data_IF_223726163808
#
_entry.id   IF_223726163808
#
_cell.length_a   1.000
_cell.length_b   1.000
_cell.length_c   1.000
_cell.angle_alpha   90.00
_cell.angle_beta   90.00
_cell.angle_gamma   90.00
#
_symmetry.space_group_name_H-M   'P 1'
#
loop_
_entity.id
_entity.type
_entity.pdbx_description
1 polymer ?
#
# COMPACT_ATOMS: atom_id res chain seq x y z
N UNK A 1 12.63 -2.33 7.53
CA UNK A 1 11.84 -3.13 6.21
C UNK A 1 10.60 -2.55 5.84
N UNK A 2 9.83 -2.56 6.41
CA UNK A 2 8.04 -1.67 5.57
C UNK A 2 8.36 0.13 5.18
N UNK A 3 9.01 0.45 7.10
CA UNK A 3 9.19 2.19 7.18
C UNK A 3 10.00 2.28 5.97
N UNK A 4 11.38 1.59 6.18
CA UNK A 4 12.15 2.03 5.04
C UNK A 4 11.87 2.23 3.74
N UNK A 5 10.74 1.58 3.61
CA UNK A 5 9.94 1.49 1.61
C UNK A 5 9.05 2.66 1.75
N UNK A 6 8.56 3.41 3.01
CA UNK A 6 8.02 4.33 3.18
C UNK A 6 8.94 5.16 2.78
N UNK A 7 9.74 5.69 3.47
CA UNK A 7 11.36 6.63 2.71
C UNK A 7 11.53 6.57 1.75
N UNK A 8 11.61 5.27 0.68
CA UNK A 8 12.02 5.68 -0.22
C UNK A 8 11.03 6.23 -1.27
N UNK A 9 9.70 5.75 -1.00
CA UNK A 9 8.75 6.42 -1.57
C UNK A 9 8.71 8.23 -1.33
N UNK A 10 8.84 8.47 -0.21
CA UNK A 10 9.08 9.57 0.06
C UNK A 10 10.05 10.33 -0.88
N UNK A 11 10.87 10.00 -0.66
CA UNK A 11 12.10 10.49 -1.61
C UNK A 11 12.31 10.55 -3.01
N UNK A 12 11.29 9.33 -3.86
CA UNK A 12 10.71 9.55 -5.13
C UNK A 12 9.70 10.65 -5.24
N UNK A 13 8.64 10.37 -4.70
CA UNK A 13 7.34 11.53 -4.70
C UNK A 13 8.30 13.19 -4.48
N UNK A 14 9.68 13.44 -3.66
CA UNK A 14 9.86 14.56 -3.47
C UNK A 14 10.91 14.62 -5.18
N UNK A 15 11.56 13.91 -5.82
CA UNK A 15 12.30 13.82 -7.11
C UNK A 15 10.66 13.75 -8.44
N UNK A 16 10.09 13.68 -8.13
CA UNK A 16 8.82 13.98 -9.47
C UNK A 16 7.92 14.97 -8.54
N UNK A 17 8.17 15.84 -7.61
CA UNK A 17 7.97 17.48 -7.01
C UNK A 17 6.16 16.96 -6.79
N UNK A 18 6.27 15.85 -6.26
CA UNK A 18 4.89 15.66 -5.57
C UNK A 18 4.46 15.51 -4.07
N UNK A 19 3.22 16.26 -3.81
CA UNK A 19 3.21 16.68 -2.14
C UNK A 19 1.79 16.15 -1.85
N UNK A 20 0.65 16.21 -2.47
CA UNK A 20 -0.65 16.13 -2.31
C UNK A 20 -1.59 15.74 -3.43
N UNK A 21 -2.86 15.67 -3.17
CA UNK A 21 -3.60 14.76 -4.18
C UNK A 21 -3.17 13.36 -5.09
N UNK A 22 -2.56 12.46 -4.12
CA UNK A 22 -1.83 11.57 -4.46
C UNK A 22 -2.68 10.02 -4.27
N UNK A 23 -2.64 9.29 -5.14
CA UNK A 23 -3.26 8.05 -5.55
C UNK A 23 -1.69 6.67 -5.36
N UNK A 24 -2.06 6.00 -5.04
CA UNK A 24 -1.20 4.88 -4.35
C UNK A 24 -1.65 3.65 -4.46
N UNK A 25 -1.06 3.45 -5.60
CA UNK A 25 -1.40 1.38 -6.04
C UNK A 25 -0.75 0.81 -4.64
N UNK A 26 -0.66 -0.54 -4.15
CA UNK A 26 -0.58 -1.58 -3.40
C UNK A 26 -0.31 -2.40 -4.06
N UNK A 27 0.95 -2.97 -5.14
CA UNK A 27 1.33 -4.08 -5.70
C UNK A 27 1.57 -5.44 -4.86
N UNK A 28 0.60 -6.54 -4.56
CA UNK A 28 0.95 -7.37 -3.81
C UNK A 28 0.34 -7.29 -2.30
N UNK A 29 -0.41 -7.78 -1.61
CA UNK A 29 -1.03 -7.65 -0.59
C UNK A 29 -0.61 -9.10 0.31
N UNK A 30 -0.31 -10.30 -0.38
CA UNK A 30 0.42 -11.24 0.40
C UNK A 30 1.22 -11.46 0.93
N UNK A 31 1.52 -12.06 1.69
CA UNK A 31 2.99 -12.11 3.05
C UNK A 31 3.89 -13.10 2.01
N UNK A 32 3.45 -13.70 1.38
CA UNK A 32 4.94 -14.47 0.52
C UNK A 32 3.95 -14.57 -1.07
N UNK A 33 5.01 -14.91 -2.11
CA UNK A 33 4.67 -15.10 -3.47
C UNK A 33 3.91 -16.24 -3.53
N UNK A 34 2.62 -16.34 -4.28
CA UNK A 34 2.06 -17.33 -4.92
C UNK A 34 1.35 -17.98 -4.36
N UNK A 35 0.60 -16.97 -3.12
CA UNK A 35 0.22 -17.05 -1.83
C UNK A 35 -1.10 -16.36 -1.66
N UNK A 36 -2.37 -16.84 -0.80
CA UNK A 36 -3.52 -15.52 -0.76
C UNK A 36 -3.63 -15.30 1.02
N UNK A 37 -2.04 -15.80 1.73
CA UNK A 37 -2.11 -15.43 3.12
C UNK A 37 -1.69 -14.15 3.07
N UNK A 38 -2.62 -13.22 3.87
CA UNK A 38 -2.75 -11.68 4.34
C UNK A 38 -2.24 -11.59 5.54
N UNK A 39 -2.06 -12.70 6.65
CA UNK A 39 -1.84 -12.55 7.90
C UNK A 39 0.06 -12.24 7.98
N UNK A 40 -0.03 -10.98 8.99
CA UNK A 40 1.28 -10.11 9.31
C UNK A 40 1.99 -9.66 7.65
N UNK A 41 1.26 -9.59 6.67
CA UNK A 41 1.49 -9.03 5.70
C UNK A 41 2.26 -7.37 5.61
N UNK A 42 3.69 -7.16 5.08
CA UNK A 42 4.41 -5.72 5.57
C UNK A 42 3.73 -4.82 5.04
N UNK A 43 2.61 -5.35 4.04
CA UNK A 43 1.65 -4.08 3.54
C UNK A 43 0.80 -3.62 4.23
N UNK A 44 0.69 -3.92 5.48
CA UNK A 44 -0.28 -3.91 6.61
C UNK A 44 0.35 -2.94 7.50
N UNK A 45 1.83 -3.11 7.31
CA UNK A 45 2.58 -2.08 8.13
C UNK A 45 3.31 -0.68 7.38
N UNK A 46 3.17 -0.62 5.67
CA UNK A 46 3.13 0.38 5.24
C UNK A 46 2.61 1.27 4.82
N UNK A 47 1.02 0.76 4.93
CA UNK A 47 -0.34 1.54 5.17
C UNK A 47 -0.36 2.11 6.31
N UNK A 48 0.00 1.34 7.47
CA UNK A 48 -0.26 2.15 8.54
C UNK A 48 0.93 3.14 8.61
N UNK A 49 2.26 2.90 8.33
CA UNK A 49 3.10 4.14 8.20
C UNK A 49 2.60 5.19 7.18
N UNK A 50 2.72 4.94 6.01
CA UNK A 50 1.64 6.28 5.05
C UNK A 50 0.37 6.74 6.18
N UNK A 51 -0.63 5.98 6.46
CA UNK A 51 -1.68 7.01 6.78
C UNK A 51 -1.83 7.41 8.09
N UNK A 52 -0.37 7.58 9.01
CA UNK A 52 -0.02 8.33 10.05
C UNK A 52 0.71 9.36 9.27
N UNK A 53 1.82 8.96 8.56
CA UNK A 53 2.82 10.44 7.82
C UNK A 53 1.72 11.20 7.32
N UNK A 54 0.58 10.44 6.66
CA UNK A 54 0.21 11.50 5.46
C UNK A 54 -1.34 12.01 5.87
N UNK A 55 -1.51 12.06 7.37
CA UNK A 55 -3.21 12.04 8.11
C UNK A 55 -3.89 13.26 7.53
N UNK A 56 -2.79 14.44 6.86
CA UNK A 56 -3.56 15.90 6.59
C UNK A 56 -3.68 15.73 4.92
N UNK A 57 -3.05 14.47 4.38
CA UNK A 57 -3.13 14.80 3.16
C UNK A 57 -4.59 14.00 1.99
N UNK A 58 -4.38 14.48 1.11
CA UNK A 58 -5.98 13.92 0.18
C UNK A 58 -5.23 12.98 -0.59
N UNK A 59 -5.02 11.40 0.36
CA UNK A 59 -4.35 10.62 -0.20
C UNK A 59 -5.19 8.99 -0.61
N UNK A 60 -5.35 8.47 -1.91
CA UNK A 60 -6.43 7.42 -2.07
C UNK A 60 -5.00 6.27 -1.99
N UNK A 61 -5.62 5.25 -1.47
CA UNK A 61 -5.03 3.88 -1.82
C UNK A 61 -5.52 2.70 -2.18
N UNK A 62 -5.46 2.04 -3.03
CA UNK A 62 -5.42 1.06 -3.95
C UNK A 62 -4.61 0.25 -3.83
N UNK A 63 -5.30 -1.58 -3.30
CA UNK A 63 -4.50 -2.46 -3.54
C UNK A 63 -4.74 -3.80 -4.76
N UNK A 64 -4.21 -4.53 -5.54
CA UNK A 64 -4.31 -5.09 -6.48
C UNK A 64 -3.08 -6.59 -6.22
N UNK A 65 -4.05 -7.53 -5.62
CA UNK A 65 -3.35 -8.67 -5.57
C UNK A 65 -4.24 -10.06 -6.29
N UNK A 66 -3.27 -10.64 -7.05
CA UNK A 66 -4.18 -11.57 -8.12
C UNK A 66 -4.46 -13.38 -7.10
N UNK A 67 -4.26 -13.35 -5.90
CA UNK A 67 -4.45 -14.52 -5.17
C UNK A 67 -5.31 -14.23 -4.30
N UNK A 68 -5.13 -12.76 -3.70
CA UNK A 68 -5.93 -13.17 -2.28
C UNK A 68 -7.45 -12.31 -2.47
N UNK A 69 -8.31 -12.23 -1.47
CA UNK A 69 -9.57 -12.06 -2.02
C UNK A 69 -9.85 -11.61 -1.33
N UNK A 70 -11.19 -10.31 -1.87
CA UNK A 70 -11.72 -8.79 -1.15
C UNK A 70 -12.05 -9.34 -0.11
N UNK A 71 -12.50 -10.63 0.32
CA UNK A 71 -13.63 -10.97 1.46
C UNK A 71 -12.44 -11.17 2.53
N UNK A 72 -10.92 -11.43 2.30
CA UNK A 72 -9.91 -11.81 3.36
C UNK A 72 -8.71 -10.69 3.31
N UNK A 73 -9.28 -9.33 2.68
CA UNK A 73 -8.42 -8.33 2.87
C UNK A 73 -9.24 -6.97 3.74
N UNK A 74 -8.87 -6.26 4.37
CA UNK A 74 -9.53 -5.20 4.91
C UNK A 74 -8.57 -3.94 5.20
N UNK A 75 -7.45 -3.90 4.57
CA UNK A 75 -6.56 -2.46 4.71
C UNK A 75 -7.04 -1.53 4.12
N UNK A 76 -7.18 -1.85 2.71
CA UNK A 76 -7.23 -0.73 1.68
C UNK A 76 -8.09 -1.34 0.62
N UNK A 77 -9.20 -0.78 -0.42
CA UNK A 77 -10.06 -1.07 -1.00
C UNK A 77 -8.41 -2.15 -2.02
N UNK A 78 -9.44 -3.43 -2.24
CA UNK A 78 -8.90 -4.41 -3.24
C UNK A 78 -9.44 -4.62 -4.23
N UNK A 79 -8.77 -3.88 -5.52
CA UNK A 79 -9.37 -4.31 -6.77
C UNK A 79 -9.17 -5.71 -7.78
N UNK A 80 -9.77 -6.23 -8.62
CA UNK A 80 -9.45 -7.20 -9.59
C UNK A 80 -9.12 -6.72 -10.83
N UNK A 81 -9.25 -5.67 -11.18
CA UNK A 81 -9.36 -4.75 -12.53
C UNK A 81 -7.54 -4.23 -12.68
N UNK A 82 -7.16 -4.66 -13.68
CA UNK A 82 -5.58 -4.44 -13.98
C UNK A 82 -5.84 -4.07 -15.76
#
# INVERSE_FOLDING_TARGET
MPEHMVELLEDALKVADKYDNLKIALMGVAYKPDCDDTRNTPTAKIVHFLKNRYHSHNIEYIAHDPWVRKKDYNITELTSDF
#
